data_IF_645736567819
#
_entry.id   IF_645736567819
#
_cell.length_a   1.000
_cell.length_b   1.000
_cell.length_c   1.000
_cell.angle_alpha   90.00
_cell.angle_beta   90.00
_cell.angle_gamma   90.00
#
_symmetry.space_group_name_H-M   'P 1'
#
loop_
_entity.id
_entity.type
_entity.pdbx_description
1 polymer ?
#
# COMPACT_ATOMS: atom_id res chain seq x y z
N UNK A 1 7.10 -4.25 22.23
CA UNK A 1 5.91 -3.74 22.82
C UNK A 1 4.58 -4.87 22.90
N UNK A 2 3.80 -4.87 21.84
CA UNK A 2 2.85 -6.35 21.79
C UNK A 2 3.13 -7.53 22.13
N UNK A 3 4.25 -8.38 22.22
CA UNK A 3 4.38 -9.71 22.82
C UNK A 3 4.55 -9.38 24.29
N UNK A 4 5.26 -8.48 24.86
CA UNK A 4 5.76 -8.59 26.21
C UNK A 4 3.83 -7.90 26.73
N UNK A 5 3.09 -7.35 26.12
CA UNK A 5 1.79 -6.65 26.92
C UNK A 5 0.72 -8.38 26.70
N UNK A 6 1.22 -9.04 25.42
CA UNK A 6 0.06 -10.31 25.68
C UNK A 6 0.79 -11.53 26.99
N UNK A 7 2.37 -11.51 26.71
CA UNK A 7 3.02 -12.32 27.86
C UNK A 7 2.35 -11.87 29.22
N UNK A 8 2.55 -11.08 29.68
CA UNK A 8 1.79 -9.97 30.71
C UNK A 8 0.79 -10.53 31.31
N UNK A 9 -0.25 -10.49 30.59
CA UNK A 9 -1.76 -11.13 30.67
C UNK A 9 -1.27 -12.77 31.28
N UNK A 10 -0.86 -13.61 30.11
CA UNK A 10 -0.93 -14.91 30.18
C UNK A 10 0.17 -15.43 31.01
N UNK A 11 0.81 -15.26 31.42
CA UNK A 11 2.29 -15.72 32.31
C UNK A 11 1.98 -15.05 33.49
N UNK A 12 1.80 -13.77 33.99
CA UNK A 12 1.79 -13.14 35.23
C UNK A 12 0.11 -13.12 35.65
N UNK A 13 -0.77 -13.30 34.84
CA UNK A 13 -1.94 -13.54 34.80
C UNK A 13 -2.85 -12.02 35.27
N UNK A 14 -2.06 -10.53 34.57
CA UNK A 14 -2.62 -9.28 35.16
C UNK A 14 -3.64 -8.92 33.95
N UNK A 15 -4.56 -9.10 34.89
CA UNK A 15 -5.97 -8.11 34.34
C UNK A 15 -6.00 -7.65 32.80
N UNK A 16 -6.42 -7.93 31.53
CA UNK A 16 -6.41 -7.63 30.33
C UNK A 16 -6.32 -5.90 30.25
N UNK A 17 -8.06 -5.09 30.98
CA UNK A 17 -7.66 -3.91 31.74
C UNK A 17 -6.83 -3.33 31.78
N UNK A 18 -5.82 -3.70 32.82
CA UNK A 18 -4.21 -2.99 33.52
C UNK A 18 -3.67 -3.15 32.08
N UNK A 19 -3.31 -4.74 31.56
CA UNK A 19 -2.24 -4.25 30.82
C UNK A 19 -2.72 -3.20 29.70
N UNK A 20 -3.42 -3.53 29.16
CA UNK A 20 -3.87 -2.21 28.31
C UNK A 20 -3.81 -0.54 28.64
N UNK A 21 -3.83 -0.27 30.04
CA UNK A 21 -3.87 0.75 30.18
C UNK A 21 -2.57 1.25 30.29
N UNK A 22 -1.18 0.18 31.03
CA UNK A 22 -0.02 0.33 31.39
C UNK A 22 0.53 0.59 29.59
N UNK A 23 0.13 -0.45 28.95
CA UNK A 23 0.95 -0.05 27.26
C UNK A 23 0.22 0.93 26.66
N UNK A 24 -0.87 1.86 26.84
CA UNK A 24 -1.28 2.95 26.55
C UNK A 24 -2.09 2.38 25.40
N UNK A 25 -2.93 1.35 25.30
CA UNK A 25 -3.56 0.53 24.58
C UNK A 25 -5.13 0.61 24.53
N UNK A 26 -5.69 0.41 23.49
CA UNK A 26 -7.09 -0.02 23.69
C UNK A 26 -7.25 -1.44 24.16
N UNK A 27 -8.37 -2.34 24.52
CA UNK A 27 -8.58 -3.32 24.78
C UNK A 27 -9.00 -4.28 23.26
N UNK A 28 -9.54 -3.85 22.62
CA UNK A 28 -9.39 -4.19 21.08
C UNK A 28 -8.39 -4.41 20.57
N UNK A 29 -7.24 -3.45 20.69
CA UNK A 29 -5.65 -3.53 20.32
C UNK A 29 -5.12 -4.66 21.10
N UNK A 30 -5.00 -5.04 22.39
CA UNK A 30 -5.03 -6.25 23.24
C UNK A 30 -5.11 -7.59 22.62
N UNK A 31 -6.75 -7.87 21.73
CA UNK A 31 -7.38 -8.64 21.72
C UNK A 31 -6.73 -8.95 19.99
N UNK A 32 -6.40 -7.77 19.70
CA UNK A 32 -6.12 -7.78 18.17
C UNK A 32 -4.41 -8.33 17.87
N UNK A 33 -3.82 -8.39 18.79
CA UNK A 33 -2.11 -8.79 19.15
C UNK A 33 -2.16 -10.19 19.72
N UNK A 34 -3.01 -9.86 20.79
CA UNK A 34 -3.14 -11.83 21.33
C UNK A 34 -3.10 -13.06 19.90
N UNK A 35 -4.48 -12.52 19.34
CA UNK A 35 -5.10 -13.45 18.49
C UNK A 35 -3.93 -13.66 16.99
N UNK A 36 -3.76 -12.29 16.92
CA UNK A 36 -2.26 -12.43 16.10
C UNK A 36 -0.81 -13.19 16.48
N UNK A 37 -0.75 -13.02 17.41
CA UNK A 37 0.28 -13.59 18.40
C UNK A 37 -0.16 -15.61 18.34
N UNK A 38 -1.62 -15.89 18.34
CA UNK A 38 -1.33 -17.13 18.67
C UNK A 38 -1.82 -17.91 17.01
N UNK A 39 -2.46 -16.83 16.02
CA UNK A 39 -2.47 -17.59 14.71
C UNK A 39 -1.35 -17.35 13.97
N UNK A 40 0.18 -16.70 14.09
CA UNK A 40 1.20 -16.02 13.16
C UNK A 40 2.15 -16.04 13.82
N UNK A 41 2.07 -16.62 15.35
CA UNK A 41 3.12 -16.68 15.91
C UNK A 41 3.98 -14.72 16.19
N UNK A 42 5.27 -14.83 16.38
CA UNK A 42 5.87 -13.66 17.10
C UNK A 42 5.87 -12.91 15.35
N UNK A 43 5.90 -13.37 14.20
CA UNK A 43 6.34 -13.30 13.00
C UNK A 43 5.32 -12.11 12.84
N UNK A 44 3.83 -12.67 13.18
CA UNK A 44 2.42 -11.59 12.92
C UNK A 44 2.52 -10.50 13.72
N UNK A 45 3.41 -10.77 14.63
CA UNK A 45 3.46 -9.18 15.63
C UNK A 45 4.36 -7.94 14.46
N UNK A 46 5.25 -8.31 13.61
CA UNK A 46 5.66 -7.55 12.97
C UNK A 46 4.97 -6.77 11.77
N UNK A 47 5.30 -5.25 11.95
CA UNK A 47 4.52 -4.60 11.21
C UNK A 47 4.46 -4.53 9.83
N UNK A 48 3.40 -5.20 9.14
CA UNK A 48 3.45 -5.70 7.30
C UNK A 48 3.44 -3.84 6.73
N UNK A 49 4.34 -4.09 5.43
CA UNK A 49 3.98 -3.10 4.74
C UNK A 49 2.44 -2.58 4.56
N UNK A 50 2.05 -1.59 4.97
CA UNK A 50 0.68 -0.54 4.90
C UNK A 50 0.19 0.02 3.30
N UNK A 51 -1.21 -1.07 2.87
CA UNK A 51 -1.61 -0.45 2.21
C UNK A 51 -0.68 -1.03 0.81
N UNK A 52 -1.49 -0.57 -0.17
CA UNK A 52 -1.17 -0.72 -2.30
C UNK A 52 0.26 -0.11 -2.08
N UNK A 53 1.31 0.07 -2.47
CA UNK A 53 2.23 0.54 -3.00
C UNK A 53 2.08 1.26 -4.35
N UNK A 54 1.24 0.97 -4.94
CA UNK A 54 1.01 1.37 -6.14
C UNK A 54 -0.70 1.83 -6.88
N UNK A 55 -0.40 2.88 -7.23
CA UNK A 55 -1.05 3.49 -8.20
C UNK A 55 -2.25 2.48 -8.84
N UNK A 56 -3.42 2.29 -8.66
CA UNK A 56 -4.38 1.13 -8.75
C UNK A 56 -5.02 1.89 -10.04
N UNK A 57 -4.77 3.20 -10.27
CA UNK A 57 -5.32 3.71 -11.89
C UNK A 57 -4.43 3.71 -12.79
N UNK A 58 -3.19 3.84 -12.72
CA UNK A 58 -2.44 3.73 -13.54
C UNK A 58 -1.26 2.27 -13.36
N UNK A 59 -2.00 1.17 -14.37
CA UNK A 59 -1.03 0.22 -14.54
C UNK A 59 -0.33 0.52 -15.35
N UNK A 60 0.83 -0.61 -15.72
CA UNK A 60 2.09 -0.91 -16.44
C UNK A 60 1.26 -0.61 -17.99
N UNK A 61 0.19 -1.35 -18.10
CA UNK A 61 -0.19 -1.23 -19.44
C UNK A 61 -0.94 -0.08 -19.72
N UNK A 62 -1.30 0.65 -19.06
CA UNK A 62 -1.80 2.53 -19.64
C UNK A 62 -0.34 3.51 -19.54
N UNK A 63 0.54 2.86 -18.51
CA UNK A 63 1.66 3.60 -18.95
C UNK A 63 2.39 3.37 -20.45
N UNK A 64 2.56 1.84 -20.28
CA UNK A 64 3.17 1.40 -21.96
C UNK A 64 2.14 1.43 -23.07
N UNK A 65 0.90 2.04 -23.11
CA UNK A 65 -0.24 2.61 -24.17
C UNK A 65 -0.26 3.70 -24.49
N UNK A 66 0.74 4.84 -23.83
CA UNK A 66 1.16 6.10 -23.17
C UNK A 66 2.54 6.08 -23.81
N UNK A 67 3.77 5.43 -24.11
CA UNK A 67 4.62 5.22 -24.31
C UNK A 67 4.59 4.61 -25.84
N UNK A 68 3.92 3.85 -26.18
CA UNK A 68 3.76 3.93 -27.84
C UNK A 68 2.59 4.94 -28.65
N UNK A 69 1.96 5.87 -27.64
CA UNK A 69 1.34 6.60 -28.34
C UNK A 69 2.13 7.87 -28.48
N UNK A 70 2.72 7.77 -27.75
CA UNK A 70 4.57 9.01 -27.94
C UNK A 70 5.69 8.64 -28.43
N UNK A 71 5.53 7.27 -29.08
CA UNK A 71 6.81 6.78 -30.01
C UNK A 71 6.06 6.99 -31.64
N UNK A 72 4.80 6.93 -31.59
CA UNK A 72 4.13 7.13 -32.73
C UNK A 72 3.20 8.72 -33.14
N UNK A 73 3.11 9.69 -32.17
CA UNK A 73 3.06 11.02 -32.21
C UNK A 73 3.82 11.98 -31.33
N UNK A 74 5.17 11.94 -31.43
CA UNK A 74 6.26 12.67 -30.35
C UNK A 74 5.63 13.81 -30.00
N UNK A 75 5.06 14.62 -30.80
CA UNK A 75 4.07 16.00 -30.41
C UNK A 75 2.87 16.25 -29.38
N UNK A 76 2.71 14.86 -29.15
CA UNK A 76 1.27 14.74 -28.37
C UNK A 76 1.54 15.23 -26.87
N UNK A 77 1.04 16.12 -26.03
CA UNK A 77 1.00 16.65 -25.45
C UNK A 77 -0.16 15.82 -23.83
N UNK A 78 0.71 16.05 -22.67
CA UNK A 78 -0.06 15.04 -22.02
C UNK A 78 -1.86 15.17 -22.06
N UNK A 79 -2.49 16.25 -21.82
CA UNK A 79 -3.83 16.46 -22.01
C UNK A 79 -4.36 15.45 -23.03
N UNK A 80 -3.88 15.67 -23.83
CA UNK A 80 -4.18 14.58 -25.09
C UNK A 80 -4.18 13.00 -24.68
N UNK A 81 -2.80 12.76 -23.84
CA UNK A 81 -2.86 11.29 -23.76
C UNK A 81 -3.57 10.99 -22.63
N UNK A 82 -4.37 12.02 -21.85
CA UNK A 82 -5.40 11.91 -21.04
C UNK A 82 -6.48 11.25 -21.55
N UNK A 83 -6.66 12.15 -22.38
CA UNK A 83 -8.23 12.15 -23.35
C UNK A 83 -8.02 10.80 -24.08
N UNK A 84 -7.23 10.34 -24.63
CA UNK A 84 -6.99 9.13 -25.06
C UNK A 84 -6.58 7.90 -24.39
N UNK A 85 -6.27 7.90 -23.23
CA UNK A 85 -6.49 7.13 -22.27
C UNK A 85 -8.09 6.72 -21.88
N UNK A 86 -9.03 7.89 -21.42
CA UNK A 86 -10.34 7.93 -20.98
C UNK A 86 -11.23 7.15 -22.30
N UNK A 87 -10.63 7.67 -24.01
CA UNK A 87 -11.26 6.85 -24.65
C UNK A 87 -11.24 5.51 -24.79
N UNK A 88 -9.68 4.64 -24.83
CA UNK A 88 -9.32 3.62 -24.84
C UNK A 88 -9.72 2.71 -23.38
N UNK A 89 -9.56 3.08 -22.83
CA UNK A 89 -9.48 2.36 -20.71
C UNK A 89 -10.98 3.02 -20.25
N UNK A 90 -12.01 4.04 -20.70
CA UNK A 90 -12.77 4.53 -19.69
C UNK A 90 -12.60 4.75 -18.58
N UNK A 91 -11.74 5.26 -18.51
CA UNK A 91 -10.94 5.72 -16.93
C UNK A 91 -10.44 7.40 -17.33
N UNK A 92 -11.12 8.30 -15.86
CA UNK A 92 -10.11 9.54 -15.90
C UNK A 92 -9.13 9.44 -15.00
N UNK A 93 -7.84 10.06 -15.39
CA UNK A 93 -6.61 10.17 -14.66
C UNK A 93 -6.08 11.62 -14.89
N UNK A 94 -5.96 12.04 -13.71
CA UNK A 94 -5.55 13.47 -13.12
C UNK A 94 -3.97 13.33 -13.95
N UNK A 95 -3.59 14.32 -14.51
CA UNK A 95 -2.48 15.40 -15.26
C UNK A 95 -1.15 14.57 -14.17
N UNK A 96 -1.65 14.93 -12.63
CA UNK A 96 -0.08 14.45 -12.01
C UNK A 96 -0.03 13.27 -11.46
N UNK A 97 -0.92 12.26 -11.67
CA UNK A 97 -0.98 10.83 -11.75
C UNK A 97 0.02 10.45 -12.77
N UNK A 98 -1.03 10.89 -14.12
CA UNK A 98 0.01 10.12 -15.15
C UNK A 98 1.82 10.97 -14.97
N UNK A 99 1.89 11.81 -15.01
CA UNK A 99 3.78 12.50 -15.02
C UNK A 99 4.18 11.66 -13.57
N UNK A 100 3.80 11.47 -12.77
CA UNK A 100 4.51 10.16 -11.66
C UNK A 100 4.52 8.80 -12.48
N UNK A 101 3.22 8.45 -12.76
CA UNK A 101 3.70 6.92 -13.43
C UNK A 101 4.62 7.25 -14.31
N UNK A 102 4.84 7.80 -15.45
CA UNK A 102 5.47 7.72 -16.13
C UNK A 102 7.00 8.26 -15.95
N UNK A 103 7.22 8.81 -15.17
CA UNK A 103 8.28 8.98 -13.93
C UNK A 103 8.96 8.02 -13.29
N UNK A 104 8.02 6.93 -12.40
CA UNK A 104 8.26 6.20 -11.96
C UNK A 104 8.87 4.59 -12.98
N UNK A 105 8.49 4.47 -14.07
CA UNK A 105 8.68 3.81 -15.11
C UNK A 105 10.05 3.64 -15.75
N UNK A 106 10.48 5.25 -15.67
CA UNK A 106 11.65 5.61 -16.11
C UNK A 106 12.99 5.24 -14.93
N UNK A 107 12.18 5.62 -13.95
CA UNK A 107 13.51 5.03 -12.29
C UNK A 107 13.49 3.50 -12.68
N UNK A 108 12.51 2.57 -13.20
CA UNK A 108 12.96 1.21 -13.16
C UNK A 108 12.61 0.75 -14.23
N UNK A 109 14.22 1.11 -15.39
CA UNK A 109 14.49 0.58 -16.69
C UNK A 109 14.46 -1.12 -16.32
N UNK A 110 13.49 -2.15 -16.97
CA UNK A 110 13.49 -3.37 -16.71
C UNK A 110 14.52 -3.96 -15.67
N UNK A 111 14.31 -4.45 -14.54
CA UNK A 111 14.53 -5.39 -13.51
C UNK A 111 14.08 -7.14 -14.05
N UNK A 112 15.00 -7.21 -14.99
CA UNK A 112 15.45 -8.50 -16.04
C UNK A 112 15.11 -9.47 -14.77
#
# INVERSE_FOLDING_TARGET
MRYEMVRRHQADGVPISNVARVFGVSRPTFYKAQSTLADHGLAGLIPQQRGPKDGHKLSAEIVGFVDELKAARPDLTLPQCIAEITARFGITVHRRSLERAMARQKKRPDSL
#
